data_IF_065991481274
#
_entry.id   IF_065991481274
#
_cell.length_a   1.000
_cell.length_b   1.000
_cell.length_c   1.000
_cell.angle_alpha   90.00
_cell.angle_beta   90.00
_cell.angle_gamma   90.00
#
_symmetry.space_group_name_H-M   'P 1'
#
loop_
_entity.id
_entity.type
_entity.pdbx_description
1 polymer ?
#
# COMPACT_ATOMS: atom_id res chain seq x y z
N UNK A 1 1.41 -17.86 -8.29
CA UNK A 1 0.22 -18.99 -7.54
C UNK A 1 0.72 -19.51 -6.97
N UNK A 2 0.12 -19.76 -5.28
CA UNK A 2 1.07 -20.52 -4.60
C UNK A 2 -0.28 -21.81 -4.51
N UNK A 3 -0.68 -22.88 -4.60
CA UNK A 3 -1.47 -24.34 -4.24
C UNK A 3 -1.68 -24.35 -2.81
N UNK A 4 -2.51 -24.05 -2.19
CA UNK A 4 -2.66 -24.64 -0.43
C UNK A 4 -3.33 -25.63 -0.61
N UNK A 5 -3.15 -27.39 -0.28
CA UNK A 5 -4.05 -28.09 0.37
C UNK A 5 -4.40 -28.15 1.33
N UNK A 6 -5.57 -28.41 1.84
CA UNK A 6 -5.91 -28.41 3.32
C UNK A 6 -7.47 -29.49 3.35
N UNK A 7 -7.86 -29.51 4.59
CA UNK A 7 -8.53 -30.73 4.99
C UNK A 7 -10.26 -29.89 5.20
N UNK A 8 -11.64 -29.89 4.59
CA UNK A 8 -12.69 -29.35 4.87
C UNK A 8 -13.38 -30.40 6.02
N UNK A 9 -13.50 -30.09 7.08
CA UNK A 9 -14.37 -31.12 7.92
C UNK A 9 -15.35 -30.88 8.65
N UNK A 10 -16.37 -31.39 8.53
CA UNK A 10 -18.06 -31.39 9.13
C UNK A 10 -18.57 -32.67 10.01
N UNK A 11 -18.37 -32.09 11.22
CA UNK A 11 -18.38 -33.49 12.43
C UNK A 11 -17.33 -34.32 11.69
N UNK A 12 -17.90 -35.77 12.08
CA UNK A 12 -16.49 -36.73 11.53
C UNK A 12 -16.64 -37.01 10.15
N UNK A 13 -16.88 -36.50 9.23
CA UNK A 13 -16.67 -36.18 8.00
C UNK A 13 -15.14 -35.34 7.51
N UNK A 14 -14.35 -36.07 6.94
CA UNK A 14 -13.04 -34.68 6.48
C UNK A 14 -12.83 -35.21 4.72
N UNK A 15 -12.94 -34.02 3.93
CA UNK A 15 -12.19 -34.28 2.74
C UNK A 15 -11.12 -33.30 2.36
N UNK A 16 -10.33 -33.81 1.24
CA UNK A 16 -8.83 -32.67 0.87
C UNK A 16 -9.85 -31.59 0.09
N UNK A 17 -9.21 -30.94 0.11
CA UNK A 17 -9.53 -29.71 -1.06
C UNK A 17 -8.34 -28.79 -1.08
N UNK A 18 -8.25 -28.26 -2.29
CA UNK A 18 -7.19 -27.09 -2.81
C UNK A 18 -7.59 -26.02 -3.07
N UNK A 19 -6.77 -24.69 -2.97
CA UNK A 19 -7.07 -23.30 -3.13
C UNK A 19 -5.93 -22.90 -3.98
N UNK A 20 -6.28 -22.01 -4.62
CA UNK A 20 -5.40 -21.48 -5.58
C UNK A 20 -4.99 -20.15 -5.06
N UNK A 21 -3.96 -19.80 -4.45
CA UNK A 21 -4.00 -18.02 -4.15
C UNK A 21 -2.74 -17.04 -5.50
N UNK A 22 -3.57 -16.11 -5.44
CA UNK A 22 -2.83 -15.36 -6.57
C UNK A 22 -2.53 -13.78 -6.20
N UNK A 23 -1.62 -13.45 -4.81
CA UNK A 23 -1.47 -12.59 -4.18
C UNK A 23 -0.65 -11.30 -5.22
N UNK A 24 -1.18 -9.96 -5.32
CA UNK A 24 -0.56 -9.05 -5.84
C UNK A 24 -0.47 -7.95 -5.17
N UNK A 25 0.59 -7.21 -5.77
CA UNK A 25 1.12 -5.71 -5.14
C UNK A 25 0.02 -5.36 -5.80
N UNK A 26 -0.08 -4.10 -5.22
CA UNK A 26 -0.85 -3.14 -5.74
C UNK A 26 -0.20 -2.07 -6.34
N UNK A 27 -0.36 -1.33 -7.85
CA UNK A 27 0.42 -0.19 -8.84
C UNK A 27 0.75 0.48 -7.93
N UNK A 28 0.11 0.87 -6.77
CA UNK A 28 0.29 2.20 -5.93
C UNK A 28 1.57 1.92 -5.37
N UNK A 29 1.70 0.64 -4.14
CA UNK A 29 2.84 -0.07 -3.89
C UNK A 29 4.25 0.18 -4.45
N UNK A 30 4.03 -0.28 -5.58
CA UNK A 30 4.81 -0.73 -6.63
C UNK A 30 5.38 1.25 -7.35
N UNK A 31 4.93 1.87 -7.22
CA UNK A 31 4.83 2.91 -8.01
C UNK A 31 5.50 4.24 -6.45
N UNK A 32 4.82 4.03 -5.76
CA UNK A 32 5.17 4.99 -4.71
C UNK A 32 5.58 4.85 -3.40
N UNK A 33 5.67 3.17 -3.38
CA UNK A 33 6.13 2.77 -1.52
C UNK A 33 7.30 3.39 -1.34
N UNK A 34 7.70 3.90 0.07
CA UNK A 34 8.89 4.43 0.79
C UNK A 34 10.20 2.98 0.64
N UNK A 35 10.90 3.81 1.03
CA UNK A 35 12.03 2.65 1.24
C UNK A 35 11.92 2.83 2.75
N UNK A 36 12.48 1.65 3.35
CA UNK A 36 12.77 1.11 4.67
C UNK A 36 11.03 1.70 5.45
N UNK A 37 10.00 1.51 4.68
CA UNK A 37 8.68 1.87 5.48
C UNK A 37 8.18 -0.02 6.11
N UNK A 38 8.37 0.24 7.41
CA UNK A 38 8.01 -1.03 8.46
C UNK A 38 6.37 -1.26 8.17
N UNK A 39 5.41 -0.18 7.03
CA UNK A 39 4.14 -0.89 6.95
C UNK A 39 4.15 -0.77 5.25
N UNK A 40 5.26 -0.95 4.56
CA UNK A 40 5.46 -0.67 2.96
C UNK A 40 5.46 -2.45 2.58
N UNK A 41 4.90 -3.00 1.79
CA UNK A 41 4.30 -4.51 1.21
C UNK A 41 5.51 -4.48 -0.44
N UNK A 42 6.22 -3.63 -0.53
CA UNK A 42 7.02 -3.74 -2.01
C UNK A 42 8.16 -3.17 -1.81
N UNK A 43 9.61 -3.20 -2.86
CA UNK A 43 10.93 -2.55 -2.41
C UNK A 43 10.37 -1.13 -2.86
N UNK A 44 10.34 0.05 -1.85
CA UNK A 44 10.55 1.03 -2.23
C UNK A 44 10.88 2.05 -3.23
N UNK A 45 10.57 3.21 -3.35
CA UNK A 45 11.13 4.16 -4.88
C UNK A 45 11.91 4.93 -4.03
N UNK A 46 12.90 5.79 -4.95
CA UNK A 46 13.52 7.26 -3.71
C UNK A 46 12.88 8.30 -4.40
N UNK A 47 12.77 9.35 -3.96
CA UNK A 47 12.07 10.38 -4.70
C UNK A 47 11.88 10.56 -6.43
N UNK A 48 13.10 10.20 -6.69
CA UNK A 48 13.41 10.91 -8.00
C UNK A 48 13.47 9.56 -9.05
N UNK A 49 12.41 8.36 -8.66
CA UNK A 49 12.29 7.20 -9.10
C UNK A 49 11.01 6.99 -9.25
N UNK A 50 9.55 8.19 -8.91
CA UNK A 50 8.69 8.15 -8.78
C UNK A 50 8.22 8.71 -9.84
N UNK A 51 7.62 8.05 -10.97
CA UNK A 51 7.03 8.52 -11.85
C UNK A 51 5.90 9.01 -11.98
N UNK A 52 5.16 9.98 -13.19
CA UNK A 52 4.07 10.74 -13.08
C UNK A 52 3.05 9.85 -12.76
N UNK A 53 2.93 8.64 -13.74
CA UNK A 53 1.64 7.83 -13.78
C UNK A 53 1.34 7.36 -11.62
N UNK A 54 2.10 7.39 -10.93
CA UNK A 54 2.11 7.23 -9.66
C UNK A 54 0.71 7.94 -8.55
N UNK A 55 0.14 9.10 -9.51
CA UNK A 55 -0.58 9.79 -8.50
C UNK A 55 -2.09 9.03 -9.08
N UNK A 56 -1.95 9.02 -10.48
CA UNK A 56 -3.32 7.71 -10.71
C UNK A 56 -3.42 6.70 -9.96
N UNK A 57 -2.33 6.24 -10.07
CA UNK A 57 -2.30 4.73 -9.09
C UNK A 57 -2.48 4.59 -7.74
N UNK A 58 -2.23 5.60 -7.12
CA UNK A 58 -2.81 5.60 -5.63
C UNK A 58 -3.45 6.40 -5.51
N UNK A 59 -4.65 7.05 -6.28
CA UNK A 59 -5.95 7.51 -5.91
C UNK A 59 -7.00 6.66 -6.29
N UNK A 60 -6.20 5.53 -7.18
CA UNK A 60 -7.40 4.44 -7.73
C UNK A 60 -6.94 3.13 -5.81
N UNK A 61 -5.87 3.35 -5.51
CA UNK A 61 -5.79 2.52 -4.42
C UNK A 61 -6.47 3.11 -3.41
N UNK A 62 -6.43 3.92 -3.33
CA UNK A 62 -7.38 4.91 -1.86
C UNK A 62 -8.75 4.98 -2.23
N UNK A 63 -9.45 4.74 -3.57
CA UNK A 63 -10.25 5.22 -3.72
C UNK A 63 -11.05 3.41 -3.53
N UNK A 64 -10.10 2.19 -3.76
CA UNK A 64 -10.67 1.13 -3.42
C UNK A 64 -10.22 0.58 -2.19
N UNK A 65 -9.47 1.27 -1.75
CA UNK A 65 -9.13 0.71 -0.24
C UNK A 65 -8.81 1.36 0.72
N UNK A 66 -9.89 2.35 0.92
CA UNK A 66 -10.01 3.93 1.88
C UNK A 66 -9.97 3.32 3.50
N UNK A 67 -9.41 1.98 4.28
CA UNK A 67 -9.06 1.45 5.24
C UNK A 67 -7.43 1.55 5.16
N UNK A 68 -6.95 1.10 4.07
CA UNK A 68 -5.78 0.68 3.75
C UNK A 68 -4.50 2.24 3.71
N UNK A 69 -4.33 2.25 5.36
CA UNK A 69 -3.88 3.54 5.58
C UNK A 69 -2.23 3.87 4.58
N UNK A 70 -1.75 2.83 4.57
CA UNK A 70 -0.30 3.09 3.71
C UNK A 70 -0.99 3.93 2.12
N UNK A 71 -1.28 3.51 1.58
CA UNK A 71 -1.97 4.15 0.27
C UNK A 71 -2.10 5.91 0.39
N UNK A 72 -2.55 5.86 1.21
CA UNK A 72 -2.70 7.88 1.51
C UNK A 72 -1.34 8.09 1.52
N UNK A 73 -0.52 7.44 2.36
CA UNK A 73 1.07 7.75 2.70
C UNK A 73 1.64 8.10 1.30
N UNK A 74 1.57 6.34 0.25
CA UNK A 74 2.13 6.84 -0.47
C UNK A 74 1.67 7.68 -1.72
N UNK A 75 0.29 7.99 -1.85
CA UNK A 75 -0.33 9.09 -2.36
C UNK A 75 0.14 10.85 -2.04
N UNK A 76 0.45 10.67 -0.71
CA UNK A 76 1.32 11.89 -0.33
C UNK A 76 3.02 11.91 -1.20
N UNK A 77 3.48 10.56 -1.01
CA UNK A 77 4.82 10.77 -1.73
C UNK A 77 4.57 10.74 -3.15
N UNK A 78 3.76 10.60 -3.67
CA UNK A 78 3.70 10.51 -5.61
C UNK A 78 3.01 11.79 -5.54
N UNK A 79 2.39 12.88 -5.07
CA UNK A 79 2.17 14.05 -4.79
C UNK A 79 3.38 15.29 -4.35
N UNK A 80 4.20 14.53 -3.70
CA UNK A 80 5.54 15.48 -3.36
C UNK A 80 6.54 15.14 -4.91
N UNK A 81 6.76 14.20 -5.42
CA UNK A 81 7.29 13.84 -6.25
C UNK A 81 6.88 14.58 -7.70
N UNK A 82 5.89 15.22 -7.48
CA UNK A 82 5.14 16.23 -8.61
C UNK A 82 4.93 17.37 -8.34
N UNK A 83 5.52 17.77 -7.19
CA UNK A 83 5.78 19.26 -6.43
C UNK A 83 4.64 19.69 -6.10
N UNK A 84 3.44 18.82 -5.59
CA UNK A 84 1.85 19.06 -4.95
C UNK A 84 1.98 18.86 -3.59
N UNK A 85 2.39 20.03 -3.46
CA UNK A 85 3.07 20.06 -1.96
C UNK A 85 2.23 19.90 -0.50
N UNK A 86 1.35 21.02 -1.27
CA UNK A 86 0.03 21.44 -0.19
C UNK A 86 -1.24 20.07 -0.46
N UNK A 87 -1.04 19.52 -1.55
CA UNK A 87 -2.23 18.05 -1.24
C UNK A 87 -1.46 17.20 -0.47
N UNK A 88 -0.20 17.05 -0.82
CA UNK A 88 0.72 15.92 -0.24
C UNK A 88 0.86 15.74 1.12
N UNK A 89 1.05 17.17 1.63
CA UNK A 89 1.52 17.66 3.54
C UNK A 89 -0.44 17.09 3.82
N UNK A 90 -1.15 17.36 3.19
CA UNK A 90 -2.81 17.11 3.46
C UNK A 90 -2.48 15.20 3.42
N UNK A 91 -2.48 14.53 2.28
CA UNK A 91 -2.88 12.78 2.30
C UNK A 91 -1.44 12.70 3.34
N UNK A 92 -0.42 12.98 3.25
CA UNK A 92 0.74 12.54 4.68
C UNK A 92 0.08 12.58 6.49
N UNK A 93 -0.52 13.90 6.18
CA UNK A 93 -1.05 14.21 8.03
C UNK A 93 -2.12 13.22 7.93
N UNK A 94 -3.04 13.20 6.86
CA UNK A 94 -4.37 11.87 7.03
C UNK A 94 -3.52 10.68 7.30
N UNK A 95 -2.83 9.98 6.75
CA UNK A 95 -1.81 8.73 6.96
C UNK A 95 -1.24 8.94 8.62
N UNK A 96 -0.43 9.92 8.91
CA UNK A 96 -0.01 10.05 10.05
C UNK A 96 -1.13 10.13 11.18
N UNK A 97 -2.12 11.34 11.11
CA UNK A 97 -3.40 10.78 11.86
C UNK A 97 -3.67 9.29 12.30
N UNK A 98 -3.71 8.78 11.50
CA UNK A 98 -4.16 6.91 11.26
C UNK A 98 -2.71 6.23 11.64
N UNK A 99 -2.23 6.53 11.97
CA UNK A 99 -1.19 5.37 13.08
C UNK A 99 0.21 5.38 11.25
N UNK A 100 -0.34 5.80 10.61
CA UNK A 100 1.29 5.42 9.72
C UNK A 100 2.27 5.97 9.96
N UNK A 101 3.62 5.34 10.23
CA UNK A 101 4.94 5.43 11.37
C UNK A 101 5.74 6.13 10.31
N UNK A 102 5.51 6.21 8.65
CA UNK A 102 6.79 7.05 8.38
C UNK A 102 5.98 8.22 8.28
N UNK A 103 5.09 8.24 7.83
CA UNK A 103 4.21 9.61 7.68
C UNK A 103 4.32 10.85 9.04
N UNK A 104 4.25 10.01 10.41
CA UNK A 104 4.70 10.70 11.47
C UNK A 104 5.93 11.52 11.27
N UNK A 105 6.92 10.48 10.61
CA UNK A 105 8.33 10.57 10.85
C UNK A 105 8.76 12.03 9.84
N UNK A 106 7.97 11.79 8.70
CA UNK A 106 7.65 12.83 7.42
C UNK A 106 7.54 14.27 7.85
N UNK A 107 6.58 14.57 8.99
CA UNK A 107 6.04 15.53 9.49
C UNK A 107 6.57 16.28 10.04
N UNK A 108 7.45 15.42 10.90
CA UNK A 108 8.13 15.78 12.30
C UNK A 108 9.34 16.86 11.91
N UNK A 109 9.83 16.42 10.27
CA UNK A 109 11.18 17.41 9.62
C UNK A 109 10.44 18.53 9.35
#
# INVERSE_FOLDING_TARGET
PLEVGFQIRAGKASKPATMKLSPSVDPCDRAAGAPLDLQGIAPGRQPNEIGGGAIEACEAAVKAYPNVVRFRYELGRALLAAGKVDEARKAIQEAADKGHARAVFELAY
#
